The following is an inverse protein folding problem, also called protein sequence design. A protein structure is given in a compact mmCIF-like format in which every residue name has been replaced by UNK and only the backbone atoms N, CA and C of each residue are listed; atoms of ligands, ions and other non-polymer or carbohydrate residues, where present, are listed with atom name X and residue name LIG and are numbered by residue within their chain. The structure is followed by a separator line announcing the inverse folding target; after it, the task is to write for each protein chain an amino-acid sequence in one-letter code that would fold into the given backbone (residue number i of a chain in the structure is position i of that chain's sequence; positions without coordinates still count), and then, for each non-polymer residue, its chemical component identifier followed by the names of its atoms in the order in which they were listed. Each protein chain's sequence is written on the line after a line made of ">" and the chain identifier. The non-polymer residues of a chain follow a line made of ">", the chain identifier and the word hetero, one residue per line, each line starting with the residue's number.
data_IF_295632535645
#
_entry.id   IF_295632535645
#
_cell.length_a   1.000
_cell.length_b   1.000
_cell.length_c   1.000
_cell.angle_alpha   90.00
_cell.angle_beta   90.00
_cell.angle_gamma   90.00
#
_symmetry.space_group_name_H-M   'P 1'
#
loop_
_entity.id
_entity.type
_entity.pdbx_description
1 polymer ?
#
# COMPACT_ATOMS: atom_id res chain seq x y z
N UNK A 1 -2.52 16.29 -1.82
CA UNK A 1 -1.92 15.16 -1.24
C UNK A 1 -0.35 15.55 -0.95
N UNK A 2 0.14 15.54 -0.26
CA UNK A 2 1.82 16.14 0.07
C UNK A 2 2.74 14.78 -1.00
N UNK A 3 3.60 15.55 -0.86
CA UNK A 3 5.43 14.74 -1.46
C UNK A 3 5.69 13.73 -0.70
N UNK A 4 6.55 12.89 -0.96
CA UNK A 4 7.24 11.79 -0.19
C UNK A 4 8.07 12.81 0.78
N UNK A 5 8.60 13.68 0.25
CA UNK A 5 9.36 14.43 1.44
C UNK A 5 8.54 14.75 2.16
N UNK A 6 7.21 15.89 2.38
CA UNK A 6 6.69 16.50 2.96
C UNK A 6 6.20 15.40 3.84
N UNK A 7 5.69 14.07 3.30
CA UNK A 7 5.37 12.74 4.22
C UNK A 7 5.98 12.69 5.38
N UNK A 8 7.62 12.84 4.88
CA UNK A 8 8.94 12.50 5.49
C UNK A 8 9.29 13.52 6.50
N UNK A 9 8.70 14.58 5.89
CA UNK A 9 8.65 15.68 7.09
C UNK A 9 8.20 15.97 8.46
N UNK A 10 6.74 15.92 8.07
CA UNK A 10 5.86 15.33 8.78
C UNK A 10 5.95 14.50 10.07
N UNK A 11 6.55 13.28 9.52
CA UNK A 11 6.39 12.42 10.35
C UNK A 11 7.78 12.74 11.63
N UNK A 12 8.84 12.93 10.90
CA UNK A 12 10.26 13.10 11.30
C UNK A 12 9.98 14.58 12.48
N UNK A 13 9.03 15.42 12.32
CA UNK A 13 8.77 16.69 13.32
C UNK A 13 7.38 16.34 13.85
N UNK A 14 7.21 15.18 13.98
CA UNK A 14 6.17 14.68 14.80
C UNK A 14 4.67 15.48 14.83
N UNK A 15 4.31 15.86 13.78
CA UNK A 15 3.17 16.52 13.70
C UNK A 15 2.17 15.19 13.22
N UNK A 16 2.25 14.44 13.33
CA UNK A 16 1.80 13.64 13.04
C UNK A 16 1.96 12.23 13.04
N UNK A 17 1.56 11.04 13.11
CA UNK A 17 2.09 9.81 13.98
C UNK A 17 2.13 8.88 12.22
N UNK A 18 2.91 7.95 12.29
CA UNK A 18 2.59 7.52 10.78
C UNK A 18 0.99 6.20 10.97
N UNK A 19 0.81 6.10 11.99
CA UNK A 19 -0.74 5.22 12.48
C UNK A 19 -1.22 6.18 12.33
N UNK A 20 -1.75 7.09 12.32
CA UNK A 20 -2.21 8.18 12.32
C UNK A 20 -3.23 8.66 10.78
N UNK A 21 -1.38 8.93 10.19
CA UNK A 21 -1.72 9.14 8.86
C UNK A 21 -1.82 7.93 7.91
N UNK A 22 -1.55 6.33 8.46
CA UNK A 22 -2.20 5.62 7.53
C UNK A 22 -3.55 5.44 7.98
N UNK A 23 -4.40 5.42 8.94
CA UNK A 23 -6.01 5.13 9.55
C UNK A 23 -6.21 6.65 8.57
N UNK A 24 -5.71 8.00 8.22
CA UNK A 24 -6.50 8.60 7.31
C UNK A 24 -6.92 8.17 6.08
N UNK A 25 -6.03 7.64 5.11
CA UNK A 25 -5.73 7.26 4.01
C UNK A 25 -6.76 6.19 4.42
N UNK A 26 -6.84 5.00 4.97
CA UNK A 26 -7.27 3.72 5.06
C UNK A 26 -8.93 4.22 4.80
N UNK A 27 -9.62 5.27 5.60
CA UNK A 27 -10.67 5.99 5.97
C UNK A 27 -11.55 6.66 4.62
N UNK A 28 -10.60 7.20 3.96
CA UNK A 28 -10.82 7.75 2.51
C UNK A 28 -10.56 6.51 1.84
N UNK A 29 -9.83 5.26 1.55
CA UNK A 29 -10.17 4.43 0.48
C UNK A 29 -11.40 3.97 0.72
N UNK A 30 -12.23 3.14 2.35
CA UNK A 30 -13.14 2.84 2.60
C UNK A 30 -14.86 3.71 2.39
N UNK A 31 -14.25 4.81 2.13
CA UNK A 31 -15.69 6.03 2.04
C UNK A 31 -15.42 5.87 0.24
N UNK A 32 -14.38 5.90 -0.35
CA UNK A 32 -14.60 6.62 -2.11
C UNK A 32 -14.45 5.22 -2.66
N UNK A 33 -13.74 3.88 -2.15
CA UNK A 33 -13.54 2.94 -3.34
C UNK A 33 -15.16 2.22 -3.41
N UNK A 34 -16.14 2.22 -2.64
CA UNK A 34 -16.94 1.37 -3.44
C UNK A 34 -17.73 2.33 -4.47
N UNK A 35 -17.30 3.50 -5.04
CA UNK A 35 -17.84 4.19 -6.03
C UNK A 35 -16.57 3.87 -7.21
N UNK A 36 -15.61 4.29 -6.86
CA UNK A 36 -14.09 4.19 -7.91
C UNK A 36 -13.83 2.98 -7.95
N UNK A 37 -14.16 2.20 -7.46
CA UNK A 37 -13.48 0.13 -7.34
C UNK A 37 -11.93 0.61 -7.76
N UNK A 38 -11.00 1.56 -6.86
CA UNK A 38 -9.64 1.98 -7.14
C UNK A 38 -8.79 0.23 -6.82
N UNK A 39 -9.12 0.23 -5.82
CA UNK A 39 -8.62 -0.93 -4.89
C UNK A 39 -8.92 -2.10 -5.06
N UNK A 40 -8.79 -3.37 -5.32
CA UNK A 40 -9.09 -4.70 -5.29
C UNK A 40 -8.80 -5.83 -3.98
N UNK A 41 -8.10 -4.75 -3.52
CA UNK A 41 -7.64 -5.75 -2.27
C UNK A 41 -7.12 -4.69 -1.55
N UNK A 42 -7.27 -4.53 -0.03
CA UNK A 42 -7.25 -3.44 0.71
C UNK A 42 -6.40 -4.40 2.19
N UNK A 43 -5.35 -3.67 2.76
CA UNK A 43 -4.60 -4.86 3.60
C UNK A 43 -4.29 -3.76 5.07
N UNK A 44 -5.39 -3.39 5.43
CA UNK A 44 -5.15 -2.74 6.55
C UNK A 44 -4.44 -3.06 7.67
N UNK A 45 -4.45 -4.36 7.69
CA UNK A 45 -3.82 -5.09 9.09
C UNK A 45 -2.52 -4.73 9.16
N UNK A 46 -1.73 -5.28 7.68
CA UNK A 46 -0.27 -5.19 7.31
C UNK A 46 0.07 -4.03 7.27
N UNK A 47 -0.78 -2.89 7.04
CA UNK A 47 -0.55 -1.60 6.82
C UNK A 47 -0.33 -0.78 8.25
N UNK A 48 -1.38 -0.94 8.81
CA UNK A 48 -0.97 -0.85 10.49
C UNK A 48 -0.26 -1.06 11.32
N UNK A 49 0.58 -2.30 11.34
CA UNK A 49 1.61 -2.80 11.67
C UNK A 49 2.60 -2.47 11.30
N UNK A 50 2.71 -2.42 9.99
CA UNK A 50 4.14 -1.37 9.39
C UNK A 50 4.33 -0.10 10.04
N UNK A 51 3.09 0.64 9.90
CA UNK A 51 3.25 1.96 10.63
C UNK A 51 3.28 2.03 12.76
N UNK A 52 2.99 0.89 12.90
CA UNK A 52 3.30 1.15 14.34
C UNK A 52 4.88 0.48 14.95
N UNK A 53 5.74 0.13 14.02
CA UNK A 53 6.67 -0.15 13.93
C UNK A 53 7.45 0.90 13.64
N UNK A 54 6.80 2.15 12.00
CA UNK A 54 7.71 3.19 12.14
C UNK A 54 7.51 4.66 13.39
N UNK A 55 6.55 4.46 14.14
CA UNK A 55 6.01 4.79 14.81
C UNK A 55 6.82 4.64 16.68
N UNK A 56 7.29 3.26 16.37
CA UNK A 56 8.50 2.72 17.49
C UNK A 56 9.79 3.29 17.01
N UNK A 57 9.97 3.41 16.17
CA UNK A 57 11.58 4.17 15.74
C UNK A 57 11.92 5.44 15.88
N UNK A 58 10.97 5.77 15.50
CA UNK A 58 10.16 7.61 15.89
C UNK A 58 10.20 7.47 17.41
N UNK A 59 9.90 6.59 18.07
CA UNK A 59 9.34 7.67 19.67
C UNK A 59 10.83 7.26 20.21
N UNK A 60 11.69 5.80 19.63
CA UNK A 60 13.13 5.55 20.25
C UNK A 60 14.23 6.94 19.92
N UNK A 61 13.69 7.52 18.89
CA UNK A 61 14.61 8.96 18.24
C UNK A 61 15.89 8.45 17.10
N UNK A 62 15.27 7.57 16.76
CA UNK A 62 16.22 6.86 15.33
C UNK A 62 15.21 7.07 14.20
N UNK A 63 16.77 7.39 13.45
CA UNK A 63 16.26 8.31 12.67
C UNK A 63 15.82 7.15 11.47
N UNK A 64 14.86 7.84 10.32
CA UNK A 64 14.01 6.92 9.34
C UNK A 64 14.23 7.51 8.10
N UNK A 65 13.84 6.66 6.72
CA UNK A 65 14.40 6.79 5.40
C UNK A 65 13.16 7.29 5.00
N UNK A 66 13.97 8.10 3.72
CA UNK A 66 12.94 8.93 2.79
C UNK A 66 11.57 8.37 2.86
N UNK A 67 11.40 6.93 2.36
CA UNK A 67 10.37 6.07 2.09
C UNK A 67 9.72 5.65 3.47
N UNK A 68 10.25 5.22 4.48
CA UNK A 68 9.55 5.12 5.65
C UNK A 68 8.52 5.42 6.48
N UNK A 69 7.76 4.90 6.66
CA UNK A 69 6.15 5.53 6.85
C UNK A 69 5.13 6.13 5.94
N UNK A 70 5.68 6.09 4.37
CA UNK A 70 4.66 6.11 3.95
C UNK A 70 4.14 5.38 2.33
N UNK A 71 2.77 6.07 3.06
CA UNK A 71 1.78 4.97 2.57
C UNK A 71 1.56 5.37 1.04
N UNK A 72 1.65 3.70 0.40
CA UNK A 72 1.36 3.48 -0.95
C UNK A 72 0.73 2.15 -1.03
N UNK A 73 0.21 2.73 -2.90
CA UNK A 73 -0.26 1.44 -3.24
C UNK A 73 0.36 0.39 -4.14
N UNK A 74 0.28 -0.77 -4.26
CA UNK A 74 0.89 -1.71 -5.54
C UNK A 74 -0.24 -2.34 -6.24
N UNK A 75 0.20 -2.09 -7.81
CA UNK A 75 -0.65 -2.69 -8.73
C UNK A 75 -1.04 -4.14 -8.33
N UNK A 76 -1.81 -4.44 -9.05
CA UNK A 76 -2.00 -6.02 -8.35
C UNK A 76 -2.28 -7.08 -9.72
N UNK A 77 -0.84 -6.64 -10.49
CA UNK A 77 0.29 -7.68 -11.12
C UNK A 77 1.43 -7.76 -10.15
N UNK A 78 1.66 -7.01 -9.33
CA UNK A 78 2.80 -7.31 -8.55
C UNK A 78 2.63 -8.45 -7.34
N UNK A 79 3.69 -9.13 -7.52
CA UNK A 79 3.04 -10.54 -6.62
C UNK A 79 3.73 -10.16 -5.17
N UNK A 80 2.62 -10.45 -3.97
CA UNK A 80 2.74 -9.96 -3.10
C UNK A 80 2.69 -10.98 -2.20
N UNK A 81 3.40 -11.68 -1.29
CA UNK A 81 3.10 -13.06 -0.76
C UNK A 81 2.61 -13.14 0.27
N UNK A 82 1.85 -14.35 0.38
CA UNK A 82 0.31 -14.29 1.16
C UNK A 82 -0.89 -13.58 1.02
N UNK A 83 -0.80 -12.22 0.01
CA UNK A 83 -1.48 -11.56 -0.33
C UNK A 83 -2.14 -11.69 -1.57
N UNK A 84 -3.30 -12.12 -1.46
CA UNK A 84 -4.13 -11.83 -3.26
C UNK A 84 -3.73 -11.06 -3.89
N UNK A 85 -3.89 -11.36 -5.56
CA UNK A 85 -2.64 -11.38 -6.50
C UNK A 85 -3.51 -11.76 -7.83
N UNK A 86 -4.06 -10.87 -8.39
CA UNK A 86 -5.12 -11.36 -9.45
C UNK A 86 -5.35 -11.24 -10.87
N UNK A 87 -3.79 -10.03 -11.15
CA UNK A 87 -3.71 -9.12 -12.71
C UNK A 87 -5.22 -8.72 -13.09
N UNK A 88 -6.28 -8.37 -11.97
CA UNK A 88 -7.70 -8.52 -12.31
C UNK A 88 -8.61 -9.23 -12.96
N UNK A 89 -7.66 -10.42 -13.02
CA UNK A 89 -8.01 -11.88 -13.88
C UNK A 89 -9.04 -12.60 -13.09
N UNK A 90 -10.27 -13.41 -13.39
CA UNK A 90 -10.93 -14.15 -12.44
C UNK A 90 -10.36 -15.28 -12.60
N UNK A 91 -9.49 -15.80 -13.65
CA UNK A 91 -8.20 -16.90 -13.64
C UNK A 91 -7.64 -17.07 -12.27
N UNK A 92 -7.42 -15.66 -11.82
CA UNK A 92 -6.20 -15.80 -10.79
C UNK A 92 -6.64 -15.15 -9.46
N UNK A 93 -8.38 -15.25 -9.72
CA UNK A 93 -9.41 -15.24 -8.01
C UNK A 93 -8.52 -16.31 -6.77
N UNK A 94 -8.54 -15.88 -5.43
CA UNK A 94 -8.12 -16.73 -4.81
C UNK A 94 -6.59 -16.75 -4.65
N UNK A 95 -5.79 -16.37 -5.75
CA UNK A 95 -4.33 -17.00 -5.89
C UNK A 95 -3.31 -16.15 -4.79
N UNK A 96 -2.68 -16.42 -4.10
CA UNK A 96 -1.75 -16.03 -3.25
C UNK A 96 -0.14 -16.60 -3.47
N UNK A 97 0.46 -15.44 -4.30
CA UNK A 97 1.92 -16.12 -4.33
C UNK A 97 2.59 -16.68 -3.10
N UNK A 98 3.83 -17.17 -3.59
CA UNK A 98 4.51 -17.82 -1.95
C UNK A 98 5.87 -16.76 -2.30
N UNK A 99 6.09 -15.98 -2.80
CA UNK A 99 7.27 -14.90 -3.52
C UNK A 99 6.46 -13.73 -2.97
N UNK A 100 7.67 -12.25 -3.15
CA UNK A 100 7.71 -11.33 -3.40
C UNK A 100 8.20 -10.90 -5.00
N UNK A 101 7.23 -9.83 -5.72
CA UNK A 101 8.31 -8.95 -6.48
C UNK A 101 9.36 -8.38 -6.05
N UNK A 102 10.73 -8.23 -6.82
CA UNK A 102 11.63 -7.35 -6.19
C UNK A 102 11.47 -5.97 -6.06
N UNK A 103 10.62 -5.40 -6.56
CA UNK A 103 9.87 -3.88 -6.15
C UNK A 103 9.25 -4.11 -5.00
N UNK A 104 8.69 -5.28 -4.67
CA UNK A 104 7.74 -4.94 -3.09
C UNK A 104 8.60 -5.84 -2.10
N UNK A 105 9.73 -6.20 -2.20
CA UNK A 105 11.01 -6.59 -1.79
C UNK A 105 12.18 -5.60 -1.01
N UNK A 106 12.53 -4.48 -2.08
CA UNK A 106 12.58 -3.64 -1.79
C UNK A 106 12.00 -2.27 -1.55
N UNK A 107 10.68 -2.12 -1.34
CA UNK A 107 10.06 -1.30 -0.65
C UNK A 107 9.71 -1.22 1.05
N UNK A 108 9.45 -2.71 0.98
CA UNK A 108 9.16 -3.19 2.54
C UNK A 108 9.98 -3.21 3.07
N UNK A 109 11.29 -3.37 2.48
CA UNK A 109 12.75 -3.45 3.23
C UNK A 109 13.10 -2.04 4.02
N UNK A 110 12.07 -0.91 3.21
CA UNK A 110 12.47 0.41 3.85
C UNK A 110 10.79 0.78 4.79
N UNK A 111 10.02 0.07 4.90
CA UNK A 111 8.67 0.27 6.34
C UNK A 111 8.03 1.09 5.19
N UNK A 112 7.81 0.74 4.02
CA UNK A 112 6.72 1.41 3.28
C UNK A 112 5.52 0.55 3.63
N UNK A 113 4.39 1.66 4.12
CA UNK A 113 3.25 1.29 4.20
C UNK A 113 2.30 0.79 2.99
N UNK A 114 2.63 -0.10 2.93
CA UNK A 114 1.24 -0.93 1.99
C UNK A 114 -0.35 -0.75 2.50
N UNK A 115 -0.80 0.38 1.75
CA UNK A 115 -2.37 0.32 1.82
C UNK A 115 -2.77 -1.06 0.81
N UNK A 116 -2.86 -1.13 -0.38
CA UNK A 116 -3.69 -2.32 -1.06
C UNK A 116 -3.28 -2.47 -2.21
N UNK A 117 -3.97 -3.52 -2.68
CA UNK A 117 -3.51 -3.39 -4.30
C UNK A 117 -4.68 -3.10 -5.41
N UNK A 118 -4.03 -2.21 -6.23
CA UNK A 118 -4.57 -1.44 -7.07
C UNK A 118 -5.49 -2.13 -8.07
N UNK A 119 -6.59 -1.48 -8.74
CA UNK A 119 -7.73 -2.39 -9.38
C UNK A 119 -6.58 -1.70 -11.37
N UNK A 120 -6.80 -2.75 -12.50
CA UNK A 120 -5.91 -2.44 -13.64
C UNK A 120 -6.68 -3.14 -14.78
N UNK A 121 -6.40 -2.96 -15.58
CA UNK A 121 -7.00 -3.91 -16.94
C UNK A 121 -5.93 -5.54 -17.01
N UNK A 122 -6.92 -5.92 -17.12
CA UNK A 122 -6.95 -7.85 -16.82
C UNK A 122 -5.15 -7.96 -17.52
N UNK A 123 -4.20 -8.48 -16.57
CA UNK A 123 -3.18 -8.97 -17.24
C UNK A 123 -2.12 -7.51 -17.78
N UNK A 124 -2.60 -6.52 -17.46
CA UNK A 124 -1.96 -4.92 -18.12
C UNK A 124 -1.96 -4.83 -19.34
N UNK A 125 -3.46 -5.33 -19.88
CA UNK A 125 -3.79 -5.35 -21.45
C UNK A 125 -5.33 -4.60 -21.68
N UNK A 126 -4.23 -3.45 -21.18
CA UNK A 126 -5.22 -2.07 -21.43
C UNK A 126 -4.79 -1.01 -21.32
N UNK A 127 -5.67 0.23 -21.52
CA UNK A 127 -5.17 1.54 -21.15
C UNK A 127 -6.33 2.38 -19.87
N UNK A 128 -7.69 1.78 -19.73
CA UNK A 128 -8.70 2.08 -19.06
C UNK A 128 -9.26 1.78 -17.92
N UNK A 129 -7.92 0.07 -17.28
CA UNK A 129 -9.06 -0.44 -16.39
C UNK A 129 -10.69 -1.13 -16.98
N UNK A 130 -11.17 -1.09 -18.36
CA UNK A 130 -12.26 -1.67 -18.25
C UNK A 130 -12.36 -2.93 -18.77
N UNK A 131 -11.08 -3.57 -19.02
CA UNK A 131 -11.29 -5.21 -19.19
C UNK A 131 -11.00 -5.74 -17.41
N UNK A 132 -10.85 -5.00 -16.24
CA UNK A 132 -10.33 -6.00 -15.20
C UNK A 132 -12.17 -6.60 -14.60
N UNK A 133 -12.02 -7.37 -13.94
CA UNK A 133 -13.09 -8.27 -13.66
C UNK A 133 -13.37 -8.32 -12.36
N UNK A 134 -13.23 -6.75 -11.89
CA UNK A 134 -13.61 -6.34 -10.66
C UNK A 134 -14.63 -4.89 -10.74
#
# INVERSE_FOLDING_TARGET
>A
MGSIAKIHEMLVSKQVSCTELTKSYLEEIEKSNGELNAYVNVTPDTALETAKTVDEKIAKGEEIGMLEGVPMTLKDNLSTKDIETTCCSKILKGYKPIYNATVWENLSAQNAVMLGKTNMDEFAMGSSCETSCF
#
